data_IF_888164128680
#
_entry.id   IF_888164128680
#
_cell.length_a   1.000
_cell.length_b   1.000
_cell.length_c   1.000
_cell.angle_alpha   90.00
_cell.angle_beta   90.00
_cell.angle_gamma   90.00
#
_symmetry.space_group_name_H-M   'P 1'
#
loop_
_entity.id
_entity.type
_entity.pdbx_description
1 polymer ?
#
# COMPACT_ATOMS: atom_id res chain seq x y z
N UNK A 1 21.64 43.54 -36.89
CA UNK A 1 22.40 41.89 -37.36
C UNK A 1 22.72 41.58 -35.95
N UNK A 2 22.54 42.16 -34.25
CA UNK A 2 22.16 41.68 -33.15
C UNK A 2 21.60 40.55 -32.75
N UNK A 3 20.28 40.50 -33.28
CA UNK A 3 19.31 40.08 -32.70
C UNK A 3 18.94 38.78 -33.02
N UNK A 4 19.54 37.88 -33.66
CA UNK A 4 19.68 36.46 -34.04
C UNK A 4 20.82 35.67 -33.42
N UNK A 5 21.85 36.31 -32.72
CA UNK A 5 23.17 36.11 -31.58
C UNK A 5 22.68 35.60 -30.88
N UNK A 6 21.57 36.21 -29.93
CA UNK A 6 21.15 36.35 -28.68
C UNK A 6 19.93 35.49 -28.33
N UNK A 7 18.74 35.40 -29.50
CA UNK A 7 18.12 34.18 -29.62
C UNK A 7 18.58 32.94 -29.70
N UNK A 8 19.65 32.19 -30.39
CA UNK A 8 20.55 31.09 -30.89
C UNK A 8 21.13 30.32 -29.32
N UNK A 9 21.48 31.80 -28.58
CA UNK A 9 22.04 30.99 -26.94
C UNK A 9 21.28 31.32 -26.00
N UNK A 10 20.43 31.91 -26.02
CA UNK A 10 19.14 31.63 -25.13
C UNK A 10 18.73 30.62 -25.20
N UNK A 11 18.27 29.75 -26.97
CA UNK A 11 17.34 28.59 -26.74
C UNK A 11 18.64 27.34 -26.54
N UNK A 12 19.80 27.79 -26.91
CA UNK A 12 21.13 26.70 -26.64
C UNK A 12 20.71 26.40 -25.21
N UNK A 13 21.08 27.30 -24.43
CA UNK A 13 21.02 27.57 -23.10
C UNK A 13 19.79 26.18 -22.31
N UNK A 14 18.31 26.98 -23.30
CA UNK A 14 17.35 26.37 -22.67
C UNK A 14 16.72 25.48 -23.01
N UNK A 15 17.63 24.32 -24.15
CA UNK A 15 17.85 23.33 -24.55
C UNK A 15 18.88 22.36 -23.95
N UNK A 16 20.18 22.61 -23.54
CA UNK A 16 21.01 22.45 -22.42
C UNK A 16 20.18 21.87 -21.54
N UNK A 17 19.51 20.46 -21.62
CA UNK A 17 18.55 20.11 -20.60
C UNK A 17 18.90 20.54 -19.29
N UNK A 18 18.24 21.04 -18.36
CA UNK A 18 18.61 21.02 -16.51
C UNK A 18 19.13 20.14 -16.45
N UNK A 19 20.54 19.70 -16.37
CA UNK A 19 21.43 18.72 -16.27
C UNK A 19 21.75 19.26 -14.34
N UNK A 20 20.22 18.19 -13.48
CA UNK A 20 20.29 18.31 -11.85
C UNK A 20 21.73 17.56 -11.60
N UNK A 21 22.86 17.69 -11.01
CA UNK A 21 23.89 17.11 -10.54
C UNK A 21 23.59 16.19 -9.86
N UNK A 22 22.96 15.67 -9.45
CA UNK A 22 22.64 14.66 -8.53
C UNK A 22 21.48 13.88 -9.28
N UNK A 23 20.75 14.21 -10.53
CA UNK A 23 19.53 13.79 -11.18
C UNK A 23 20.19 12.05 -11.62
N UNK A 24 18.69 11.62 -12.13
CA UNK A 24 18.84 10.50 -12.92
C UNK A 24 18.76 10.20 -14.51
N UNK A 25 19.74 10.04 -15.15
CA UNK A 25 19.63 9.78 -16.63
C UNK A 25 18.87 8.55 -16.69
N UNK A 26 17.66 9.91 -17.53
CA UNK A 26 16.25 8.73 -18.03
C UNK A 26 16.18 8.36 -19.62
N UNK A 27 17.13 9.21 -20.19
CA UNK A 27 16.99 8.68 -21.83
C UNK A 27 17.56 10.54 -22.34
N UNK A 28 17.77 10.42 -23.99
CA UNK A 28 17.90 11.63 -24.64
C UNK A 28 16.62 12.41 -25.26
N UNK A 29 16.92 13.61 -25.54
CA UNK A 29 16.24 14.20 -26.15
C UNK A 29 16.58 14.20 -27.57
N UNK A 30 15.68 14.61 -28.41
CA UNK A 30 15.53 14.03 -30.52
C UNK A 30 17.11 15.06 -30.55
N UNK A 31 17.70 15.59 -29.75
CA UNK A 31 18.87 16.15 -30.52
C UNK A 31 20.45 15.45 -30.19
N UNK A 32 19.99 14.66 -29.15
CA UNK A 32 20.65 13.61 -28.69
C UNK A 32 21.34 13.75 -27.35
N UNK A 33 21.02 14.54 -27.06
CA UNK A 33 21.42 15.78 -25.43
C UNK A 33 21.15 14.60 -24.39
N UNK A 34 21.52 14.20 -23.41
CA UNK A 34 20.88 13.64 -22.03
C UNK A 34 20.38 14.39 -21.40
N UNK A 35 18.83 13.39 -20.90
CA UNK A 35 18.00 14.17 -19.95
C UNK A 35 18.67 13.06 -18.47
N UNK A 36 18.95 14.35 -17.66
CA UNK A 36 18.44 14.05 -16.08
C UNK A 36 17.86 14.55 -15.06
N UNK A 37 17.09 14.03 -14.82
CA UNK A 37 16.10 14.03 -13.96
C UNK A 37 16.41 14.11 -12.59
N UNK A 38 16.19 15.38 -11.66
CA UNK A 38 16.13 14.66 -10.06
C UNK A 38 14.90 14.99 -9.41
N UNK A 39 14.36 14.03 -9.17
CA UNK A 39 12.50 13.71 -8.48
C UNK A 39 12.85 14.12 -7.35
N UNK A 40 13.84 14.20 -6.71
CA UNK A 40 13.30 14.80 -5.43
C UNK A 40 13.52 16.17 -4.93
N UNK A 41 14.40 16.78 -6.01
CA UNK A 41 14.29 18.25 -5.97
C UNK A 41 12.94 18.91 -5.78
N UNK A 42 12.47 19.55 -5.45
CA UNK A 42 11.37 20.27 -5.01
C UNK A 42 11.70 22.03 -5.79
N UNK A 43 10.82 22.50 -6.55
CA UNK A 43 10.40 23.79 -7.36
C UNK A 43 9.35 23.85 -7.34
N UNK A 44 9.00 25.89 -7.30
CA UNK A 44 7.64 26.24 -7.41
C UNK A 44 6.68 25.60 -8.21
N UNK A 45 7.48 25.13 -9.71
CA UNK A 45 6.71 23.83 -10.58
C UNK A 45 7.02 22.56 -10.30
N UNK A 46 7.64 22.11 -9.34
CA UNK A 46 7.63 20.75 -8.74
C UNK A 46 6.84 20.46 -7.60
N UNK A 47 5.64 20.16 -6.90
CA UNK A 47 5.54 20.42 -5.27
C UNK A 47 5.79 19.12 -4.98
N UNK A 48 5.91 17.70 -5.88
CA UNK A 48 5.65 16.52 -5.42
C UNK A 48 7.16 15.83 -6.07
N UNK A 49 7.24 14.70 -5.54
CA UNK A 49 8.17 13.72 -6.23
C UNK A 49 7.59 12.57 -7.09
N UNK A 50 6.33 12.49 -7.27
CA UNK A 50 5.44 11.57 -8.14
C UNK A 50 5.42 11.55 -9.36
N UNK A 51 5.77 10.57 -10.42
CA UNK A 51 6.16 10.40 -11.59
C UNK A 51 5.31 9.65 -12.36
N UNK A 52 4.77 10.10 -13.27
CA UNK A 52 3.87 9.00 -14.04
C UNK A 52 4.31 8.84 -15.42
N UNK A 53 4.46 7.34 -15.89
CA UNK A 53 4.84 7.15 -17.25
C UNK A 53 4.18 6.51 -17.90
N UNK A 54 4.06 7.27 -19.08
CA UNK A 54 2.72 7.05 -19.93
C UNK A 54 3.19 6.77 -21.52
N UNK A 55 2.23 5.33 -22.42
CA UNK A 55 3.18 5.23 -23.19
C UNK A 55 2.05 4.14 -23.64
N UNK A 56 2.01 3.91 -25.41
CA UNK A 56 1.36 3.00 -26.00
C UNK A 56 2.65 1.72 -25.53
N UNK A 57 1.82 0.73 -25.64
CA UNK A 57 2.60 -0.56 -25.75
C UNK A 57 3.30 -1.16 -26.64
N UNK A 58 4.73 -1.84 -26.09
CA UNK A 58 6.34 -1.99 -26.55
C UNK A 58 6.31 -0.65 -26.80
N UNK A 59 6.29 0.72 -26.20
CA UNK A 59 7.01 1.81 -26.22
C UNK A 59 7.98 2.02 -25.05
N UNK A 60 8.55 1.11 -24.54
CA UNK A 60 9.59 0.91 -23.42
C UNK A 60 9.19 1.35 -22.42
N UNK A 61 7.61 1.70 -21.49
CA UNK A 61 7.58 2.20 -20.38
C UNK A 61 8.20 1.30 -18.94
N UNK A 62 8.28 0.02 -19.50
CA UNK A 62 9.06 -0.93 -18.54
C UNK A 62 10.29 -1.25 -18.36
N UNK A 63 10.96 -0.65 -19.52
CA UNK A 63 11.85 -0.65 -19.42
C UNK A 63 12.52 0.87 -18.78
N UNK A 64 12.25 2.13 -19.22
CA UNK A 64 12.04 3.51 -18.59
C UNK A 64 11.87 2.71 -16.88
N UNK A 65 11.05 2.61 -16.71
CA UNK A 65 10.75 1.69 -15.06
C UNK A 65 12.21 1.18 -14.44
N UNK A 66 12.27 0.38 -15.04
CA UNK A 66 13.40 -0.33 -14.43
C UNK A 66 14.56 -0.09 -14.60
N UNK A 67 15.21 1.34 -15.48
CA UNK A 67 16.18 1.86 -15.33
C UNK A 67 16.22 3.25 -13.82
N UNK A 68 14.89 3.54 -13.93
CA UNK A 68 14.68 4.52 -12.80
C UNK A 68 14.75 4.02 -11.40
N UNK A 69 14.26 2.64 -10.92
CA UNK A 69 14.53 2.06 -10.17
C UNK A 69 15.98 1.00 -9.98
N UNK A 70 16.52 1.02 -11.04
CA UNK A 70 17.60 0.67 -10.49
C UNK A 70 18.73 2.36 -10.49
N UNK A 71 18.42 3.44 -10.88
CA UNK A 71 19.15 4.84 -10.35
C UNK A 71 18.70 4.64 -8.71
N UNK A 72 16.97 4.95 -8.20
CA UNK A 72 16.76 5.07 -6.91
C UNK A 72 17.43 4.20 -6.29
N UNK A 73 18.01 3.01 -6.80
CA UNK A 73 18.27 1.81 -5.87
C UNK A 73 20.08 2.20 -5.87
N UNK A 74 21.25 2.87 -6.66
CA UNK A 74 22.04 3.17 -6.59
C UNK A 74 22.08 4.54 -6.00
N UNK A 75 21.25 5.24 -5.94
CA UNK A 75 21.40 6.41 -4.73
C UNK A 75 20.88 6.21 -3.17
N UNK A 76 20.95 4.59 -3.02
CA UNK A 76 20.99 4.29 -1.66
C UNK A 76 19.29 4.34 -0.92
N UNK A 77 18.31 4.67 -2.04
CA UNK A 77 17.29 4.61 -1.36
C UNK A 77 16.62 3.04 -1.48
N UNK A 78 15.14 2.95 -0.85
CA UNK A 78 14.37 1.54 -0.54
C UNK A 78 13.56 1.83 -1.44
N UNK A 79 13.34 0.69 -2.47
CA UNK A 79 12.32 0.45 -3.53
C UNK A 79 11.88 -0.71 -2.98
N UNK A 80 9.69 -0.45 -3.10
CA UNK A 80 9.04 -1.24 -2.97
C UNK A 80 7.95 -1.00 -4.59
N UNK A 81 8.15 -1.93 -5.15
CA UNK A 81 7.04 -2.28 -6.44
C UNK A 81 6.36 -3.54 -6.58
N UNK A 82 5.22 -3.19 -7.52
CA UNK A 82 4.33 -4.07 -8.03
C UNK A 82 4.25 -4.60 -9.30
N UNK A 83 4.64 -5.97 -9.45
CA UNK A 83 4.82 -6.35 -10.85
C UNK A 83 3.98 -7.06 -11.19
N UNK A 84 2.96 -6.50 -12.41
CA UNK A 84 1.38 -7.13 -12.55
C UNK A 84 2.07 -8.33 -13.81
N UNK A 85 2.79 -8.35 -14.82
CA UNK A 85 3.47 -9.10 -15.54
C UNK A 85 4.77 -10.02 -15.30
N UNK A 86 4.89 -10.04 -14.34
CA UNK A 86 6.75 -10.59 -13.78
C UNK A 86 7.44 -10.40 -14.61
N UNK A 87 7.87 -9.57 -15.09
CA UNK A 87 9.29 -9.14 -15.76
C UNK A 87 10.14 -8.14 -15.00
N UNK A 88 10.30 -7.92 -13.38
CA UNK A 88 11.10 -7.47 -12.52
C UNK A 88 11.50 -8.34 -11.84
N UNK A 89 11.94 -9.69 -12.03
CA UNK A 89 12.47 -10.70 -10.94
C UNK A 89 13.85 -11.20 -11.09
N UNK A 90 14.21 -10.87 -12.58
CA UNK A 90 15.89 -10.53 -12.92
C UNK A 90 16.63 -9.44 -12.49
N UNK A 91 15.88 -8.06 -12.41
CA UNK A 91 16.79 -7.11 -11.77
C UNK A 91 16.09 -6.81 -10.34
N UNK A 92 15.52 -7.29 -10.01
CA UNK A 92 15.30 -7.31 -8.29
C UNK A 92 16.52 -8.24 -7.58
N UNK A 93 16.59 -9.46 -8.13
CA UNK A 93 17.64 -10.69 -7.41
C UNK A 93 19.05 -9.64 -8.12
N UNK A 94 19.29 -8.94 -9.32
CA UNK A 94 20.44 -8.07 -9.45
C UNK A 94 20.70 -7.55 -8.77
N UNK A 95 20.14 -6.51 -8.35
CA UNK A 95 19.51 -5.86 -7.21
C UNK A 95 20.30 -5.88 -5.88
N UNK A 96 19.98 -7.48 -5.57
CA UNK A 96 19.99 -8.42 -4.40
C UNK A 96 18.67 -7.80 -3.19
N UNK A 97 17.26 -7.80 -4.07
CA UNK A 97 16.22 -7.65 -3.50
C UNK A 97 15.66 -9.03 -3.24
N UNK A 98 14.32 -9.38 -2.94
CA UNK A 98 13.95 -9.71 -2.67
C UNK A 98 12.24 -9.83 -3.87
N UNK A 99 12.42 -10.84 -4.12
CA UNK A 99 11.15 -10.68 -5.54
C UNK A 99 9.99 -11.85 -4.43
N UNK A 100 8.82 -11.67 -4.76
CA UNK A 100 7.46 -12.08 -3.69
C UNK A 100 6.20 -12.61 -4.99
N UNK A 101 6.11 -13.78 -5.25
CA UNK A 101 5.02 -14.02 -5.69
C UNK A 101 3.94 -14.16 -4.43
N UNK A 102 3.21 -13.32 -4.52
CA UNK A 102 1.98 -12.64 -3.49
C UNK A 102 0.70 -13.77 -3.62
N UNK A 103 0.55 -14.06 -4.99
CA UNK A 103 -0.21 -14.95 -5.18
C UNK A 103 -0.14 -16.42 -4.74
N UNK A 104 0.99 -16.40 -4.51
CA UNK A 104 1.59 -18.38 -4.40
C UNK A 104 1.20 -18.60 -2.81
N UNK A 105 0.47 -17.84 -2.10
CA UNK A 105 0.01 -17.64 -0.62
C UNK A 105 0.87 -17.97 0.52
N UNK A 106 2.10 -18.20 -0.17
CA UNK A 106 3.45 -18.47 0.81
C UNK A 106 3.70 -16.97 1.53
N UNK A 107 3.56 -16.00 1.27
CA UNK A 107 3.99 -14.40 1.88
C UNK A 107 2.45 -13.99 1.98
N UNK A 108 2.20 -13.59 3.67
CA UNK A 108 1.08 -12.83 4.30
C UNK A 108 1.02 -11.72 4.85
N UNK A 109 0.03 -10.46 4.73
CA UNK A 109 -0.09 -9.48 5.17
C UNK A 109 -1.21 -9.67 6.24
N UNK A 110 -0.60 -9.34 7.95
CA UNK A 110 -1.27 -9.67 8.88
C UNK A 110 -2.80 -8.36 8.59
N UNK A 111 -3.88 -8.22 8.55
CA UNK A 111 -4.73 -7.46 8.55
C UNK A 111 -5.10 -6.93 9.98
N UNK A 112 -4.67 -8.02 10.77
CA UNK A 112 -5.12 -6.80 11.99
C UNK A 112 -4.10 -6.66 12.96
N UNK A 113 -2.75 -6.24 11.99
CA UNK A 113 -1.36 -5.44 12.37
C UNK A 113 -1.40 -4.08 12.10
N UNK A 114 -1.67 -3.30 13.30
CA UNK A 114 -1.99 -1.82 12.62
C UNK A 114 -0.68 -1.48 12.09
N UNK A 115 -0.91 -0.57 11.20
CA UNK A 115 0.08 -0.10 10.20
C UNK A 115 -0.55 1.45 10.14
N UNK A 116 0.58 2.40 10.27
CA UNK A 116 0.64 3.75 10.02
C UNK A 116 0.10 4.28 8.59
N UNK A 117 -0.63 5.06 8.68
CA UNK A 117 -1.30 6.06 7.30
C UNK A 117 -0.98 6.98 7.28
N UNK A 118 -0.40 8.21 8.34
CA UNK A 118 0.01 9.22 8.40
C UNK A 118 1.44 9.04 9.04
N UNK A 119 2.20 10.09 8.78
CA UNK A 119 3.59 10.57 9.19
C UNK A 119 3.57 11.79 10.01
N UNK A 120 2.22 12.46 10.30
CA UNK A 120 2.06 13.13 11.00
C UNK A 120 3.03 14.72 10.79
N UNK A 121 3.55 14.23 9.15
CA UNK A 121 4.33 15.40 8.45
C UNK A 121 3.31 16.62 7.13
N UNK A 122 2.17 16.05 7.66
CA UNK A 122 0.93 16.85 6.60
C UNK A 122 1.11 18.55 6.87
N UNK A 123 1.12 19.61 6.42
CA UNK A 123 1.09 20.76 6.29
C UNK A 123 -0.20 21.05 8.13
N UNK A 124 0.86 21.19 9.12
CA UNK A 124 0.27 21.57 10.81
C UNK A 124 -0.16 22.79 10.31
N UNK A 125 -2.20 23.00 9.83
CA UNK A 125 -3.06 23.84 10.05
C UNK A 125 -3.04 23.62 12.17
N UNK A 126 -2.20 24.95 12.30
CA UNK A 126 -2.08 24.97 13.77
C UNK A 126 -3.53 25.39 14.40
N UNK A 127 -4.63 26.14 13.50
CA UNK A 127 -5.80 25.89 14.02
C UNK A 127 -6.32 24.80 14.14
N UNK A 128 -6.13 23.53 13.76
CA UNK A 128 -7.22 22.32 14.05
C UNK A 128 -6.73 21.67 14.93
N UNK A 129 -7.69 21.73 16.12
CA UNK A 129 -7.76 21.08 17.29
C UNK A 129 -7.42 19.49 17.24
N UNK A 130 -5.81 19.32 18.16
CA UNK A 130 -5.28 17.78 18.05
C UNK A 130 -6.55 16.74 18.46
N UNK A 131 -7.63 17.19 18.89
CA UNK A 131 -8.84 16.10 18.65
C UNK A 131 -9.31 15.09 16.98
N UNK A 132 -9.20 15.64 16.18
CA UNK A 132 -9.26 15.30 15.00
C UNK A 132 -8.23 14.34 14.21
N UNK A 133 -6.98 14.19 15.05
CA UNK A 133 -5.98 13.14 14.85
C UNK A 133 -6.54 11.88 15.49
N UNK A 134 -6.76 11.32 14.71
CA UNK A 134 -7.39 9.64 15.34
C UNK A 134 -5.73 8.71 15.54
N UNK A 135 -6.24 8.15 16.65
CA UNK A 135 -5.11 7.18 17.03
C UNK A 135 -4.86 6.36 15.97
N UNK A 136 -3.33 5.70 16.19
CA UNK A 136 -3.15 4.44 15.02
C UNK A 136 -4.04 3.54 14.88
N UNK A 137 -4.77 3.07 15.92
CA UNK A 137 -5.32 1.85 16.49
C UNK A 137 -7.11 2.26 16.00
N UNK A 138 -7.31 3.89 15.84
CA UNK A 138 -8.75 3.75 15.41
C UNK A 138 -8.96 3.97 13.83
N UNK A 139 -8.10 4.82 13.34
CA UNK A 139 -7.38 4.60 11.99
C UNK A 139 -7.44 3.27 11.41
N UNK A 140 -6.53 2.89 11.88
CA UNK A 140 -6.56 1.32 11.51
C UNK A 140 -8.16 0.21 11.47
N UNK A 141 -8.80 0.63 12.53
CA UNK A 141 -10.15 0.26 12.74
C UNK A 141 -10.98 0.39 11.95
N UNK A 142 -11.16 1.44 10.83
CA UNK A 142 -11.59 2.40 10.07
C UNK A 142 -11.08 1.86 8.21
N UNK A 143 -9.67 1.34 8.35
CA UNK A 143 -9.13 0.59 7.60
C UNK A 143 -9.57 -0.93 7.20
N UNK A 144 -9.83 -1.47 8.37
CA UNK A 144 -10.34 -2.94 8.89
C UNK A 144 -11.54 -2.86 8.06
N UNK A 145 -12.70 -2.00 8.51
CA UNK A 145 -14.64 -1.52 8.28
C UNK A 145 -14.19 -1.61 6.62
N UNK A 146 -13.49 -0.97 5.87
CA UNK A 146 -13.27 -0.77 4.77
C UNK A 146 -12.98 -1.90 3.93
N UNK A 147 -12.05 -2.71 4.36
CA UNK A 147 -11.10 -4.29 3.71
C UNK A 147 -12.65 -5.51 4.02
N UNK A 148 -13.57 -5.22 5.11
CA UNK A 148 -14.51 -6.53 4.97
C UNK A 148 -15.70 -6.29 4.30
N UNK A 149 -15.74 -4.39 4.36
CA UNK A 149 -17.20 -4.19 3.13
C UNK A 149 -16.35 -4.75 1.76
N UNK A 150 -15.72 -4.39 1.22
CA UNK A 150 -15.03 -4.78 0.16
C UNK A 150 -15.48 -6.44 -0.22
N UNK A 151 -14.46 -6.80 0.70
CA UNK A 151 -14.48 -8.93 0.61
C UNK A 151 -15.90 -9.10 0.63
N UNK A 152 -16.66 -8.95 1.63
CA UNK A 152 -18.40 -9.67 1.63
C UNK A 152 -19.42 -8.24 1.46
N UNK A 153 -19.21 -7.37 1.21
CA UNK A 153 -20.25 -6.44 0.81
C UNK A 153 -21.47 -6.42 2.00
N UNK A 154 -20.57 -6.35 3.45
CA UNK A 154 -21.62 -6.18 4.77
C UNK A 154 -22.12 -4.74 4.92
N UNK A 155 -23.07 -4.27 4.92
CA UNK A 155 -23.68 -3.71 5.71
C UNK A 155 -23.42 -3.12 6.79
N UNK A 156 -24.20 -1.81 6.71
CA UNK A 156 -23.75 -1.36 8.38
C UNK A 156 -23.59 -1.63 9.50
N UNK A 157 -24.69 -3.00 9.73
CA UNK A 157 -24.93 -3.06 11.53
C UNK A 157 -23.99 -4.41 11.13
N UNK A 158 -23.13 -5.31 10.53
CA UNK A 158 -22.70 -6.31 10.22
C UNK A 158 -21.24 -6.04 10.47
N UNK A 159 -20.85 -4.46 10.18
CA UNK A 159 -19.50 -3.88 10.02
C UNK A 159 -19.33 -3.33 11.49
N UNK A 160 -21.00 -2.91 12.05
CA UNK A 160 -20.65 -2.02 13.45
C UNK A 160 -20.33 -3.45 14.89
N UNK A 161 -20.99 -4.23 13.99
CA UNK A 161 -21.09 -5.54 15.23
C UNK A 161 -19.29 -6.12 14.85
N UNK A 162 -18.80 -6.32 13.49
CA UNK A 162 -17.97 -6.77 13.38
C UNK A 162 -16.68 -5.79 14.46
N UNK A 163 -16.61 -4.57 14.23
CA UNK A 163 -15.99 -3.54 14.83
C UNK A 163 -15.91 -3.87 16.16
N UNK A 164 -16.81 -4.07 17.10
CA UNK A 164 -17.47 -4.36 18.63
C UNK A 164 -16.46 -5.86 18.70
N UNK A 165 -15.96 -6.86 17.71
CA UNK A 165 -15.46 -7.71 17.72
C UNK A 165 -13.85 -7.66 17.70
N UNK A 166 -13.40 -6.89 16.99
CA UNK A 166 -12.22 -6.05 16.98
C UNK A 166 -11.76 -5.56 17.93
N UNK A 167 -12.22 -4.40 18.21
CA UNK A 167 -11.94 -4.26 19.50
C UNK A 167 -11.84 -4.63 20.76
N UNK A 168 -12.80 -5.89 21.07
CA UNK A 168 -12.55 -6.82 22.06
C UNK A 168 -11.51 -7.93 22.00
N UNK A 169 -11.42 -7.77 20.87
CA UNK A 169 -9.85 -9.06 20.58
C UNK A 169 -8.85 -7.88 20.80
N UNK A 170 -8.62 -6.57 20.32
CA UNK A 170 -7.57 -6.18 20.92
C UNK A 170 -7.55 -5.96 22.26
N UNK A 171 -8.35 -5.77 22.84
CA UNK A 171 -8.23 -5.87 24.83
C UNK A 171 -7.66 -6.75 24.84
N UNK A 172 -8.44 -8.09 24.97
CA UNK A 172 -7.93 -8.84 25.20
C UNK A 172 -6.45 -9.46 24.76
N UNK A 173 -5.93 -8.73 24.09
CA UNK A 173 -4.43 -8.94 23.44
C UNK A 173 -3.42 -7.73 23.99
N UNK A 174 -4.40 -7.02 24.98
CA UNK A 174 -3.56 -5.60 25.06
C UNK A 174 -3.04 -4.78 24.82
N UNK A 175 -3.92 -4.83 23.01
CA UNK A 175 -3.48 -3.84 22.34
C UNK A 175 -4.02 -2.50 22.38
N UNK A 176 -4.04 -1.53 22.66
CA UNK A 176 -4.60 -0.16 22.95
C UNK A 176 -3.93 1.08 22.52
N UNK A 177 -4.86 2.27 22.34
CA UNK A 177 -4.14 3.32 22.20
C UNK A 177 -2.53 3.68 22.69
N UNK A 178 -2.61 3.56 23.58
CA UNK A 178 -0.96 3.46 24.00
C UNK A 178 -0.43 2.54 24.11
N UNK A 179 -0.07 1.84 23.29
CA UNK A 179 0.43 0.18 23.15
C UNK A 179 1.54 1.10 22.19
N UNK A 180 3.13 1.08 22.57
CA UNK A 180 4.23 0.92 21.72
C UNK A 180 4.78 0.06 20.46
N UNK A 181 3.75 0.44 19.30
CA UNK A 181 3.86 -0.28 18.12
C UNK A 181 5.03 -0.71 17.48
N UNK A 182 6.08 0.42 17.72
CA UNK A 182 7.30 0.04 17.15
C UNK A 182 8.11 -1.30 17.61
N UNK A 183 7.97 -1.43 19.16
CA UNK A 183 8.58 -2.58 19.66
C UNK A 183 7.55 -3.90 19.38
N UNK A 184 6.87 -3.78 19.04
CA UNK A 184 6.03 -5.15 18.73
C UNK A 184 6.42 -5.92 17.29
N UNK A 185 6.52 -7.12 17.55
CA UNK A 185 6.92 -8.05 16.45
C UNK A 185 5.32 -8.41 15.12
N UNK A 186 5.10 -9.31 14.56
CA UNK A 186 4.26 -9.81 13.61
C UNK A 186 3.55 -10.55 15.00
N UNK A 187 4.40 -11.45 15.78
CA UNK A 187 4.00 -12.66 16.40
C UNK A 187 2.82 -11.94 17.34
N UNK A 188 3.54 -10.76 17.89
CA UNK A 188 2.65 -9.92 19.29
C UNK A 188 1.22 -9.61 18.35
N UNK A 189 1.16 -9.67 17.18
CA UNK A 189 -0.38 -9.30 16.92
C UNK A 189 -1.11 -10.88 17.10
N UNK A 190 -2.79 -10.35 17.18
CA UNK A 190 -3.85 -11.10 16.75
C UNK A 190 -3.96 -11.76 15.04
N UNK A 191 -4.54 -12.87 14.74
CA UNK A 191 -4.54 -13.06 13.43
C UNK A 191 -5.86 -13.26 13.09
N UNK A 192 -6.89 -13.40 12.11
CA UNK A 192 -8.01 -13.67 11.49
C UNK A 192 -8.89 -14.83 12.09
N UNK A 193 -8.10 -15.63 12.21
CA UNK A 193 -7.86 -17.12 12.98
C UNK A 193 -8.61 -16.71 14.46
N UNK A 194 -8.04 -16.03 14.91
CA UNK A 194 -8.22 -15.38 16.63
C UNK A 194 -9.41 -14.39 16.68
N UNK A 195 -9.48 -13.69 15.84
CA UNK A 195 -10.84 -12.88 15.48
C UNK A 195 -11.86 -14.14 15.45
N UNK A 196 -12.16 -15.13 14.58
CA UNK A 196 -13.10 -16.11 14.22
C UNK A 196 -13.47 -16.56 15.07
N UNK A 197 -12.47 -17.15 16.04
CA UNK A 197 -12.60 -17.49 17.20
C UNK A 197 -13.07 -16.94 17.94
N UNK A 198 -12.83 -15.67 18.67
CA UNK A 198 -13.39 -14.86 19.41
C UNK A 198 -14.64 -14.31 18.86
N UNK A 199 -15.76 -13.86 17.52
CA UNK A 199 -16.75 -14.22 17.34
C UNK A 199 -17.40 -15.42 17.69
N UNK A 200 -17.12 -16.82 17.32
CA UNK A 200 -17.13 -17.99 17.28
C UNK A 200 -17.94 -17.97 19.15
N UNK A 201 -16.81 -17.82 19.77
CA UNK A 201 -16.84 -17.75 21.74
C UNK A 201 -18.09 -16.73 21.71
N UNK A 202 -18.18 -15.41 20.85
CA UNK A 202 -19.48 -14.86 21.39
C UNK A 202 -20.40 -15.62 20.91
N UNK A 203 -20.51 -16.14 19.59
CA UNK A 203 -21.90 -17.08 19.60
C UNK A 203 -22.45 -18.37 20.22
N UNK A 204 -21.45 -18.74 20.86
CA UNK A 204 -21.70 -20.00 21.59
C UNK A 204 -22.11 -19.39 23.02
N UNK A 205 -21.48 -18.47 23.79
CA UNK A 205 -22.14 -17.90 25.18
C UNK A 205 -22.97 -16.28 24.84
N UNK A 206 -23.90 -17.02 23.89
CA UNK A 206 -24.51 -15.62 23.61
C UNK A 206 -25.29 -15.34 24.69
N UNK A 207 -25.90 -13.86 25.66
CA UNK A 207 -27.08 -13.65 26.11
C UNK A 207 -27.79 -12.57 25.35
N UNK A 208 -28.85 -12.30 25.61
CA UNK A 208 -29.62 -11.39 24.99
C UNK A 208 -29.53 -10.27 25.72
N UNK A 209 -29.76 -10.53 26.99
CA UNK A 209 -30.04 -9.37 27.54
C UNK A 209 -28.58 -7.99 27.68
N UNK A 210 -27.68 -9.02 27.31
CA UNK A 210 -26.36 -7.90 27.65
C UNK A 210 -25.49 -7.74 25.96
N UNK A 211 -25.92 -8.09 24.90
CA UNK A 211 -25.71 -7.54 23.98
C UNK A 211 -26.13 -6.75 23.08
N UNK A 212 -25.21 -5.82 22.73
CA UNK A 212 -25.76 -4.91 21.78
C UNK A 212 -26.65 -5.21 20.19
N UNK A 213 -26.21 -6.58 19.68
CA UNK A 213 -26.50 -7.00 18.60
C UNK A 213 -26.98 -8.59 18.80
N UNK A 214 -28.18 -9.00 17.52
CA UNK A 214 -28.47 -10.14 17.59
C UNK A 214 -28.05 -11.58 17.21
N UNK A 215 -28.31 -12.10 18.06
CA UNK A 215 -27.28 -13.67 17.65
C UNK A 215 -26.78 -14.13 16.46
N UNK A 216 -28.17 -13.85 15.90
CA UNK A 216 -28.12 -14.03 14.08
C UNK A 216 -26.56 -13.47 13.35
N UNK A 217 -26.47 -12.14 13.67
CA UNK A 217 -25.66 -11.51 13.23
C UNK A 217 -24.09 -11.83 13.17
N UNK A 218 -23.87 -12.70 14.34
CA UNK A 218 -22.60 -13.25 14.77
C UNK A 218 -22.67 -14.58 13.85
N UNK A 219 -23.85 -15.18 13.71
CA UNK A 219 -22.99 -16.26 12.73
C UNK A 219 -23.51 -16.00 11.13
N UNK A 220 -24.19 -14.79 10.73
CA UNK A 220 -23.48 -14.09 9.31
C UNK A 220 -21.98 -13.59 9.46
N UNK A 221 -21.14 -13.14 10.80
CA UNK A 221 -20.10 -12.83 10.07
C UNK A 221 -19.48 -14.06 9.97
N UNK A 222 -19.59 -15.21 10.90
CA UNK A 222 -18.65 -16.40 10.89
C UNK A 222 -19.04 -16.89 9.09
N UNK A 223 -20.40 -16.98 9.10
CA UNK A 223 -20.49 -17.27 7.58
C UNK A 223 -19.92 -16.67 6.63
N UNK A 224 -20.00 -15.09 6.58
CA UNK A 224 -18.99 -14.16 5.80
C UNK A 224 -17.59 -14.38 5.56
N UNK A 225 -17.27 -14.94 6.46
CA UNK A 225 -15.63 -14.45 7.03
C UNK A 225 -14.90 -16.04 6.95
N UNK A 226 -15.85 -16.98 6.93
CA UNK A 226 -15.32 -18.65 6.65
C UNK A 226 -13.99 -18.36 6.00
N UNK A 227 -14.09 -18.16 4.85
CA UNK A 227 -13.33 -18.29 3.81
C UNK A 227 -11.98 -17.67 4.05
N UNK A 228 -11.90 -16.73 4.29
CA UNK A 228 -11.06 -15.28 4.54
C UNK A 228 -10.19 -15.83 5.48
N UNK A 229 -11.01 -16.45 6.73
CA UNK A 229 -10.08 -17.33 8.62
C UNK A 229 -9.95 -18.41 8.38
N UNK A 230 -10.80 -19.31 7.38
CA UNK A 230 -10.12 -20.91 7.89
C UNK A 230 -10.42 -21.77 6.63
N UNK A 231 -11.17 -20.75 5.61
CA UNK A 231 -11.32 -21.69 3.94
C UNK A 231 -10.13 -21.38 3.20
N UNK A 232 -10.40 -21.44 1.34
CA UNK A 232 -9.92 -21.32 0.88
C UNK A 232 -8.67 -20.25 0.61
N UNK A 233 -9.53 -18.90 0.97
CA UNK A 233 -8.92 -17.59 1.07
C UNK A 233 -8.00 -16.92 2.19
N UNK A 234 -7.95 -18.18 3.17
CA UNK A 234 -7.20 -18.34 4.38
C UNK A 234 -5.36 -18.27 4.53
N UNK A 235 -5.33 -18.85 3.08
CA UNK A 235 -3.73 -18.85 2.48
C UNK A 235 -3.16 -17.46 2.23
N UNK A 236 -3.78 -16.45 2.08
CA UNK A 236 -3.43 -14.85 2.05
C UNK A 236 -3.64 -14.36 2.86
N UNK A 237 -4.64 -14.32 3.90
CA UNK A 237 -4.93 -13.72 4.82
C UNK A 237 -4.66 -13.77 6.34
N UNK A 238 -4.85 -14.78 6.40
CA UNK A 238 -4.87 -15.83 7.87
C UNK A 238 -3.28 -16.50 8.02
N UNK A 239 -2.81 -15.20 9.16
CA UNK A 239 -1.53 -15.51 9.71
C UNK A 239 -0.46 -14.14 9.71
N UNK A 240 0.68 -14.26 10.73
CA UNK A 240 1.11 -12.87 10.58
C UNK A 240 2.36 -12.40 9.33
N UNK A 241 2.31 -11.69 8.82
CA UNK A 241 3.12 -11.04 8.28
C UNK A 241 4.48 -11.50 8.49
N UNK A 242 4.80 -12.25 6.95
CA UNK A 242 6.24 -12.85 6.82
C UNK A 242 6.59 -12.73 5.84
N UNK A 243 6.92 -10.88 5.60
CA UNK A 243 7.34 -10.60 4.64
C UNK A 243 8.39 -10.05 4.86
N UNK A 244 10.34 -10.72 4.32
CA UNK A 244 11.41 -10.02 4.67
C UNK A 244 11.54 -8.63 4.48
N UNK A 245 12.11 -8.09 5.33
CA UNK A 245 12.77 -6.72 5.25
C UNK A 245 14.01 -6.62 3.66
N UNK A 246 13.44 -5.79 2.67
CA UNK A 246 14.57 -5.40 1.60
C UNK A 246 14.31 -4.17 1.10
N UNK A 247 15.83 -3.80 1.14
CA UNK A 247 15.92 -2.49 0.08
C UNK A 247 15.33 -2.29 -0.86
N UNK A 248 15.13 -3.52 -1.94
CA UNK A 248 14.73 -3.54 -3.09
C UNK A 248 13.14 -4.58 -2.70
N UNK A 249 12.42 -4.50 -2.99
CA UNK A 249 11.07 -5.36 -2.70
C UNK A 249 10.46 -5.44 -3.56
N UNK A 250 9.90 -6.49 -4.41
CA UNK A 250 9.23 -6.40 -5.85
C UNK A 250 7.41 -7.43 -5.08
N UNK A 251 6.67 -7.30 -5.11
CA UNK A 251 5.39 -8.05 -5.31
C UNK A 251 5.07 -8.02 -6.44
N UNK A 252 4.80 -9.81 -6.75
CA UNK A 252 4.88 -9.89 -8.17
C UNK A 252 2.93 -10.60 -7.88
N UNK A 253 2.20 -9.96 -8.76
CA UNK A 253 0.60 -10.22 -8.27
C UNK A 253 0.39 -10.73 -9.75
N UNK A 254 0.67 -11.53 -10.56
CA UNK A 254 0.87 -11.50 -11.59
C UNK A 254 -0.80 -12.71 -11.41
N UNK A 255 -1.78 -12.50 -12.67
CA UNK A 255 -2.85 -13.40 -12.10
C UNK A 255 -3.98 -12.76 -11.16
N UNK A 256 -3.67 -11.80 -11.21
CA UNK A 256 -4.85 -11.36 -10.20
C UNK A 256 -6.10 -10.89 -11.03
N UNK A 257 -5.70 -10.19 -12.07
CA UNK A 257 -7.25 -10.29 -12.83
C UNK A 257 -8.19 -11.17 -13.24
N UNK A 258 -7.35 -12.82 -12.94
CA UNK A 258 -8.23 -13.82 -12.94
C UNK A 258 -9.05 -14.20 -11.74
N UNK A 259 -9.16 -13.47 -10.43
CA UNK A 259 -9.54 -13.53 -9.01
C UNK A 259 -11.08 -13.09 -9.23
N UNK A 260 -11.84 -13.35 -8.32
CA UNK A 260 -13.15 -12.78 -8.28
C UNK A 260 -12.43 -11.46 -7.69
N UNK A 261 -13.59 -10.56 -7.78
CA UNK A 261 -13.17 -9.30 -7.96
C UNK A 261 -13.14 -8.47 -6.13
N UNK A 262 -14.14 -8.92 -5.34
CA UNK A 262 -13.82 -8.97 -3.82
C UNK A 262 -12.35 -9.33 -3.51
N UNK A 263 -11.91 -10.38 -4.05
CA UNK A 263 -10.85 -10.48 -3.25
C UNK A 263 -9.54 -10.36 -3.64
N UNK A 264 -10.09 -10.15 -5.21
CA UNK A 264 -9.24 -8.93 -5.80
C UNK A 264 -8.52 -7.51 -5.08
N UNK A 265 -9.46 -7.24 -5.50
CA UNK A 265 -9.80 -5.58 -4.09
C UNK A 265 -9.25 -5.77 -2.49
N UNK A 266 -9.62 -6.57 -2.21
CA UNK A 266 -9.27 -6.96 -0.72
C UNK A 266 -7.71 -7.31 -0.86
N UNK A 267 -6.96 -7.68 -1.84
CA UNK A 267 -5.90 -8.30 -1.55
C UNK A 267 -4.33 -7.12 -1.88
N UNK A 268 -5.24 -6.21 -3.15
CA UNK A 268 -4.73 -5.33 -3.10
C UNK A 268 -4.81 -3.96 -1.76
N UNK A 269 -5.86 -3.58 -1.29
CA UNK A 269 -5.71 -3.30 -0.07
C UNK A 269 -5.24 -3.39 0.72
N UNK A 270 -4.62 -4.83 1.09
CA UNK A 270 -3.37 -5.10 2.08
C UNK A 270 -2.19 -5.12 1.98
N UNK A 271 -2.17 -5.23 0.12
CA UNK A 271 -0.72 -4.83 -0.40
C UNK A 271 -0.50 -3.17 -0.46
N UNK A 272 -1.33 -2.38 -0.67
CA UNK A 272 -1.61 -0.76 -0.70
C UNK A 272 -1.47 -0.39 1.07
N UNK A 273 -1.85 -1.01 1.92
CA UNK A 273 -1.52 -0.41 3.18
C UNK A 273 -0.17 -0.94 3.49
N UNK A 274 0.39 -2.17 3.54
CA UNK A 274 2.04 -2.78 3.64
C UNK A 274 2.31 -1.58 3.01
N UNK A 275 2.41 -1.33 2.09
CA UNK A 275 3.20 -0.39 0.93
C UNK A 275 3.63 1.22 1.61
N UNK A 276 2.26 1.78 1.75
CA UNK A 276 2.00 3.22 2.65
C UNK A 276 2.73 3.30 3.67
N UNK A 277 3.20 2.09 4.73
CA UNK A 277 3.44 1.66 6.37
C UNK A 277 5.09 1.59 5.80
N UNK A 278 5.52 0.77 4.87
CA UNK A 278 6.56 0.69 4.67
C UNK A 278 7.46 2.21 3.84
N UNK A 279 6.49 3.01 3.20
CA UNK A 279 7.16 3.83 2.60
C UNK A 279 7.18 5.17 3.75
N UNK A 280 6.35 4.88 4.69
CA UNK A 280 5.97 6.38 6.12
C UNK A 280 7.46 5.97 6.85
N UNK A 281 7.44 4.34 7.43
CA UNK A 281 8.33 3.99 8.16
C UNK A 281 9.72 3.98 7.54
N UNK A 282 10.03 3.64 6.65
CA UNK A 282 11.37 3.68 5.40
C UNK A 282 12.51 5.04 5.37
N UNK A 283 11.30 5.85 5.33
CA UNK A 283 11.59 7.22 4.98
C UNK A 283 12.11 7.55 3.50
N UNK A 284 13.20 7.46 3.62
CA UNK A 284 13.98 7.73 1.97
C UNK A 284 13.78 6.05 0.99
N UNK A 285 12.13 6.24 0.50
CA UNK A 285 12.05 5.58 -0.02
C UNK A 285 10.88 5.89 -1.25
N UNK A 286 10.87 4.60 -2.10
CA UNK A 286 10.21 5.04 -3.70
C UNK A 286 8.79 3.58 -3.48
N UNK A 287 8.13 4.25 -3.83
CA UNK A 287 7.08 3.07 -4.52
C UNK A 287 6.80 3.10 -6.07
N UNK A 288 6.89 1.96 -6.71
CA UNK A 288 6.27 2.34 -7.76
C UNK A 288 5.40 0.84 -8.47
N UNK A 289 4.43 1.13 -9.15
CA UNK A 289 2.87 0.23 -9.44
C UNK A 289 3.00 0.74 -10.87
N UNK A 290 3.19 -0.65 -11.46
CA UNK A 290 3.28 -1.17 -12.91
C UNK A 290 1.53 -1.38 -13.27
N UNK A 291 1.29 -0.83 -14.59
CA UNK A 291 -0.47 -1.28 -14.54
C UNK A 291 -0.89 -0.43 -13.99
N UNK A 292 -1.18 0.71 -13.16
CA UNK A 292 -2.05 1.81 -12.56
C UNK A 292 -3.34 1.54 -12.82
N UNK A 293 -3.37 0.83 -13.91
CA UNK A 293 -5.13 0.54 -14.35
C UNK A 293 -5.99 0.25 -13.23
N UNK A 294 -5.18 -1.14 -12.83
CA UNK A 294 -5.72 -1.99 -12.03
C UNK A 294 -5.74 -1.24 -10.51
N UNK A 295 -5.16 -0.15 -10.21
CA UNK A 295 -5.74 0.30 -9.02
C UNK A 295 -6.50 1.16 -8.99
N UNK A 296 -6.77 1.97 -10.13
CA UNK A 296 -8.10 2.91 -10.49
C UNK A 296 -9.73 2.61 -9.96
N UNK A 297 -9.64 1.22 -10.40
CA UNK A 297 -10.87 0.36 -9.66
C UNK A 297 -11.54 0.68 -8.35
N UNK A 298 -10.02 0.35 -7.41
CA UNK A 298 -10.16 0.83 -6.10
C UNK A 298 -10.76 1.92 -5.69
N UNK A 299 -10.19 3.04 -6.30
CA UNK A 299 -10.53 4.80 -5.65
C UNK A 299 -11.95 5.15 -6.09
N UNK A 300 -12.11 4.73 -7.32
CA UNK A 300 -13.97 4.67 -7.39
C UNK A 300 -15.08 3.85 -6.77
N UNK A 301 -14.41 3.13 -5.74
CA UNK A 301 -15.25 2.41 -4.55
C UNK A 301 -15.38 3.82 -3.29
N UNK A 302 -14.35 4.48 -3.22
CA UNK A 302 -14.47 5.32 -2.64
C UNK A 302 -15.06 7.09 -2.86
N UNK A 303 -15.21 7.08 -4.07
CA UNK A 303 -15.98 8.40 -4.88
C UNK A 303 -17.31 8.26 -4.63
N UNK A 304 -18.08 7.13 -4.69
CA UNK A 304 -19.37 6.81 -4.63
C UNK A 304 -20.17 6.75 -3.44
N UNK A 305 -19.87 7.46 -2.22
CA UNK A 305 -20.05 7.53 -0.94
C UNK A 305 -19.60 9.18 -0.78
#
# INVERSE_FOLDING_TARGET
>A
RDVLGSRGLGDVYKRQGKTDPEGFFIGRDRFGSNIIVDFDRRAPDKTNASALILGNTGQGKSYLLKLLLCNVREAGKSVISLDSEHEMEDECRALGGCFLDYLSGQYRINLLEPRCWDDGSGPEDPDAPDAFRGTLLSQHISFLRDVFRVYKGFDTPHIDTLELMVERLYQKWNITDRTDFAQMKPEDYPILSDLYDAIQESYDHYEAADSLYPREMLRDLLLGLHSMCRGADSRFFNGHTNITSSKFLVFCVKGLDNMAENLRNTLLFSLLSYMSDQLLTLGNSVAAIDELYLWLSLSLIHISE
#
